data_IF_501032698013
#
_entry.id   IF_501032698013
#
_cell.length_a   1.000
_cell.length_b   1.000
_cell.length_c   1.000
_cell.angle_alpha   90.00
_cell.angle_beta   90.00
_cell.angle_gamma   90.00
#
_symmetry.space_group_name_H-M   'P 1'
#
loop_
_entity.id
_entity.type
_entity.pdbx_description
1 polymer ?
#
# COMPACT_ATOMS: atom_id res chain seq x y z
N UNK A 1 8.36 19.29 6.02
CA UNK A 1 7.65 18.87 4.69
C UNK A 1 8.48 20.02 3.56
N UNK A 2 9.47 19.73 2.29
CA UNK A 2 9.98 20.35 1.99
C UNK A 2 9.65 20.20 0.24
N UNK A 3 8.28 19.47 0.02
CA UNK A 3 7.63 19.37 -1.49
C UNK A 3 6.57 19.75 -1.71
N UNK A 4 6.12 20.25 -0.45
CA UNK A 4 3.99 21.18 -0.63
C UNK A 4 2.91 20.54 -1.18
N UNK A 5 3.33 19.30 -0.62
CA UNK A 5 2.36 18.37 -1.01
C UNK A 5 1.39 18.05 0.33
N UNK A 6 -0.13 18.03 0.47
CA UNK A 6 -0.94 18.48 1.46
C UNK A 6 -1.45 16.73 1.70
N UNK A 7 -0.33 16.05 2.54
CA UNK A 7 -0.45 14.63 2.92
C UNK A 7 -0.35 14.69 4.26
N UNK A 8 -0.85 13.62 5.11
CA UNK A 8 -1.06 13.25 6.61
C UNK A 8 0.45 12.45 6.81
N UNK A 9 0.90 13.25 7.26
CA UNK A 9 2.40 12.94 8.16
C UNK A 9 2.45 12.10 9.29
N UNK A 10 3.48 11.41 9.95
CA UNK A 10 3.42 11.08 10.82
C UNK A 10 3.65 12.26 12.22
N UNK A 11 4.33 13.08 12.24
CA UNK A 11 4.15 14.26 13.04
C UNK A 11 3.01 14.87 12.94
N UNK A 12 1.95 15.19 12.05
CA UNK A 12 0.59 15.28 12.17
C UNK A 12 0.01 13.99 12.80
N UNK A 13 -0.32 12.91 12.43
CA UNK A 13 -1.40 12.03 12.67
C UNK A 13 -1.05 11.47 14.08
N UNK A 14 -0.02 11.80 14.80
CA UNK A 14 -0.42 11.52 16.32
C UNK A 14 -0.90 12.47 17.27
N UNK A 15 -0.79 13.79 16.99
CA UNK A 15 -1.59 15.21 17.05
C UNK A 15 -2.82 14.49 16.78
N UNK A 16 -3.53 14.17 16.13
CA UNK A 16 -5.12 13.88 15.26
C UNK A 16 -6.00 13.18 16.42
N UNK A 17 -5.10 12.05 16.26
CA UNK A 17 -5.86 10.74 17.38
C UNK A 17 -4.72 9.74 18.27
N UNK A 18 -5.31 8.80 19.04
CA UNK A 18 -4.86 7.86 19.51
C UNK A 18 -4.60 6.34 19.15
N UNK A 19 -4.30 6.64 17.77
CA UNK A 19 -4.37 5.27 16.46
C UNK A 19 -3.12 4.24 17.03
N UNK A 20 -1.70 5.01 17.61
CA UNK A 20 -0.56 4.59 17.67
C UNK A 20 -0.02 5.00 19.06
N UNK A 21 0.79 4.06 19.38
CA UNK A 21 1.15 3.90 20.71
C UNK A 21 2.08 5.44 21.14
N UNK A 22 1.97 6.23 22.51
CA UNK A 22 2.96 6.91 22.67
C UNK A 22 3.90 7.16 22.19
N UNK A 23 4.83 5.52 22.87
CA UNK A 23 6.08 5.27 22.04
C UNK A 23 6.48 5.87 20.79
N UNK A 24 5.42 6.03 19.54
CA UNK A 24 5.91 6.26 18.29
C UNK A 24 6.13 8.13 18.23
N UNK A 25 5.61 9.07 19.18
CA UNK A 25 6.21 10.19 19.42
C UNK A 25 7.44 10.58 19.37
N UNK A 26 8.40 9.61 19.78
CA UNK A 26 9.54 9.96 20.11
C UNK A 26 10.90 10.03 18.90
N UNK A 27 9.45 9.30 17.30
CA UNK A 27 9.87 8.88 16.22
C UNK A 27 9.62 9.29 15.10
N UNK A 28 8.67 10.41 15.27
CA UNK A 28 7.95 11.27 14.01
C UNK A 28 8.46 12.64 13.09
N UNK A 29 9.70 12.80 14.20
CA UNK A 29 10.54 13.54 12.90
C UNK A 29 11.92 13.17 13.01
N UNK A 30 12.10 12.08 13.07
CA UNK A 30 13.21 10.82 12.86
C UNK A 30 12.82 9.38 12.65
N UNK A 31 12.13 9.62 11.26
CA UNK A 31 11.76 8.25 10.85
C UNK A 31 12.26 7.50 10.32
N UNK A 32 13.61 7.85 9.23
CA UNK A 32 14.39 7.03 9.37
C UNK A 32 15.93 6.65 10.13
N UNK A 33 15.08 6.45 11.59
CA UNK A 33 16.01 5.41 12.60
C UNK A 33 15.01 4.28 12.94
N UNK A 34 13.34 4.61 12.34
CA UNK A 34 12.94 3.30 12.20
C UNK A 34 13.29 1.86 11.77
N UNK A 35 13.28 0.80 11.80
CA UNK A 35 14.06 -0.42 11.37
C UNK A 35 12.67 -1.21 10.77
N UNK A 36 11.70 -0.60 11.05
CA UNK A 36 10.66 -0.95 9.81
C UNK A 36 9.90 0.50 8.97
N UNK A 37 8.76 0.06 8.12
CA UNK A 37 8.09 1.26 7.97
C UNK A 37 6.57 -0.16 7.46
N UNK A 38 5.71 0.69 7.16
CA UNK A 38 4.01 -0.21 7.05
C UNK A 38 4.18 -0.79 5.65
N UNK A 39 5.28 -0.97 4.37
CA UNK A 39 5.42 -1.83 3.70
C UNK A 39 5.89 -3.48 4.38
N UNK A 40 6.85 -3.61 5.66
CA UNK A 40 6.91 -4.60 6.33
C UNK A 40 5.56 -4.87 7.08
N UNK A 41 4.65 -3.59 7.56
CA UNK A 41 3.63 -4.44 8.27
C UNK A 41 2.50 -4.85 7.26
N UNK A 42 2.49 -4.56 5.99
CA UNK A 42 1.64 -5.48 5.03
C UNK A 42 2.07 -6.65 4.72
N UNK A 43 3.41 -6.95 5.23
CA UNK A 43 4.16 -8.24 4.71
C UNK A 43 3.80 -9.41 5.79
N UNK A 44 3.22 -8.70 7.19
CA UNK A 44 3.34 -9.86 8.16
C UNK A 44 1.89 -10.43 7.38
N UNK A 45 1.11 -10.25 6.29
CA UNK A 45 0.04 -10.75 5.78
C UNK A 45 0.09 -12.06 5.53
N UNK A 46 1.59 -11.82 4.41
CA UNK A 46 2.29 -12.89 3.67
C UNK A 46 2.35 -14.11 4.82
N UNK A 47 1.93 -15.33 4.23
CA UNK A 47 1.38 -15.70 2.18
C UNK A 47 -0.17 -15.41 2.43
N UNK A 48 -1.06 -14.78 3.46
CA UNK A 48 -2.63 -15.03 3.30
C UNK A 48 -2.56 -13.75 1.87
N UNK A 49 -4.33 -13.74 1.90
CA UNK A 49 -4.09 -12.41 0.75
C UNK A 49 -4.75 -11.57 1.62
N UNK A 50 -3.98 -10.34 0.40
CA UNK A 50 -4.16 -8.87 1.02
C UNK A 50 -4.75 -8.06 -0.44
N UNK A 51 -5.75 -7.27 -0.55
CA UNK A 51 -6.08 -6.41 -1.03
C UNK A 51 -5.99 -4.92 -0.94
N UNK A 52 -5.52 -4.21 -1.53
CA UNK A 52 -5.40 -2.46 -0.97
C UNK A 52 -6.41 -1.90 -2.04
N UNK A 53 -7.15 -0.75 -1.03
CA UNK A 53 -7.98 -0.56 -2.05
C UNK A 53 -7.67 1.27 -1.81
N UNK A 54 -7.51 1.85 -2.45
CA UNK A 54 -7.06 3.67 -2.65
C UNK A 54 -7.29 4.74 -3.01
N UNK A 55 -7.34 5.84 -3.04
CA UNK A 55 -8.25 6.86 -3.82
C UNK A 55 -6.73 8.29 -4.03
N UNK A 56 -6.57 7.99 -5.29
CA UNK A 56 -5.54 9.09 -5.78
C UNK A 56 -5.84 10.56 -5.85
N UNK A 57 -6.69 10.39 -5.67
CA UNK A 57 -7.84 12.04 -6.16
C UNK A 57 -7.91 12.60 -4.61
N UNK A 58 -7.21 12.01 -3.22
CA UNK A 58 -7.20 12.36 -2.30
C UNK A 58 -6.05 12.50 -1.69
N UNK A 59 -5.38 13.94 -1.93
CA UNK A 59 -3.80 14.07 -1.63
C UNK A 59 -3.09 13.90 0.05
N UNK A 60 -4.45 14.11 0.96
CA UNK A 60 -4.55 13.72 2.16
C UNK A 60 -3.83 12.63 2.68
N UNK A 61 -4.31 11.56 1.40
CA UNK A 61 -4.06 9.87 1.76
C UNK A 61 -2.67 9.51 1.67
N UNK A 62 -2.26 10.69 0.64
CA UNK A 62 -0.74 10.35 0.14
C UNK A 62 -0.65 9.42 -0.79
N UNK A 63 -1.34 9.31 -2.26
CA UNK A 63 -1.12 8.31 -3.59
C UNK A 63 0.04 7.90 -3.52
N UNK A 64 1.10 8.35 -3.67
CA UNK A 64 2.56 8.16 -4.20
C UNK A 64 2.81 7.33 -2.99
N UNK A 65 2.95 7.44 -1.86
CA UNK A 65 3.37 7.08 -0.35
C UNK A 65 2.56 5.66 -0.65
N UNK A 66 1.42 5.29 -0.91
CA UNK A 66 0.63 4.07 -1.04
C UNK A 66 1.03 3.50 -2.02
N UNK A 67 1.12 3.80 -2.85
CA UNK A 67 1.66 3.22 -4.39
C UNK A 67 3.19 2.19 -3.61
N UNK A 68 3.65 3.40 -3.00
CA UNK A 68 5.77 3.02 -3.28
C UNK A 68 5.25 1.81 -2.33
N UNK A 69 4.38 2.09 -1.52
CA UNK A 69 4.92 1.19 0.33
C UNK A 69 4.08 -0.30 -0.26
N UNK A 70 2.67 -0.05 -0.98
CA UNK A 70 2.13 -1.42 -1.26
C UNK A 70 2.79 -2.47 -2.11
N UNK A 71 3.32 -1.78 -3.38
CA UNK A 71 4.24 -1.95 -4.29
C UNK A 71 5.30 -3.21 -3.81
N UNK A 72 5.61 -2.12 -2.69
CA UNK A 72 7.34 -2.33 -2.15
C UNK A 72 7.13 -4.03 -1.14
N UNK A 73 5.51 -3.63 -0.49
CA UNK A 73 4.84 -4.95 0.01
C UNK A 73 5.23 -6.26 -0.53
N UNK A 74 4.49 -6.45 -1.78
CA UNK A 74 4.13 -7.18 -2.90
C UNK A 74 5.53 -8.32 -3.42
N UNK A 75 6.77 -7.26 -2.99
CA UNK A 75 7.75 -8.13 -3.29
C UNK A 75 7.96 -9.17 -2.17
N UNK A 76 7.32 -9.26 -1.39
CA UNK A 76 7.27 -10.40 -0.28
C UNK A 76 6.49 -12.03 -1.09
N UNK A 77 5.50 -10.90 -1.05
CA UNK A 77 4.50 -12.25 -2.19
C UNK A 77 5.23 -12.98 -3.04
N UNK A 78 5.99 -11.66 -4.03
CA UNK A 78 6.95 -12.21 -5.22
C UNK A 78 8.01 -13.61 -4.41
N UNK A 79 8.50 -13.15 -3.63
CA UNK A 79 9.69 -14.09 -2.91
C UNK A 79 9.22 -15.55 -2.58
N UNK A 80 7.93 -15.43 -1.97
CA UNK A 80 7.32 -16.71 -1.65
C UNK A 80 6.41 -17.43 -3.02
N UNK A 81 6.75 -16.44 -4.05
CA UNK A 81 6.28 -17.38 -5.10
C UNK A 81 5.09 -17.16 -5.49
N UNK A 82 3.80 -16.61 -4.77
CA UNK A 82 2.58 -16.21 -4.72
C UNK A 82 1.84 -14.66 -4.64
N UNK A 83 2.81 -13.85 -5.42
CA UNK A 83 2.71 -12.72 -6.08
C UNK A 83 1.11 -12.09 -5.98
N UNK A 84 0.11 -13.24 -6.68
CA UNK A 84 -1.58 -12.54 -7.17
C UNK A 84 -2.20 -13.02 -5.77
N UNK A 85 -1.86 -13.22 -4.68
CA UNK A 85 -2.05 -13.09 -3.36
C UNK A 85 -1.72 -12.17 -2.61
N UNK A 86 -1.24 -10.72 -3.11
CA UNK A 86 -0.98 -8.91 -2.80
C UNK A 86 -1.40 -8.51 -4.06
N UNK A 87 -2.42 -7.64 -3.72
CA UNK A 87 -2.84 -6.50 -4.99
C UNK A 87 -3.07 -4.86 -4.18
N UNK A 88 -3.03 -4.14 -5.12
CA UNK A 88 -2.97 -2.64 -4.76
C UNK A 88 -3.89 -2.27 -6.21
N UNK A 89 -4.61 -1.23 -5.97
CA UNK A 89 -5.78 -0.82 -6.84
C UNK A 89 -5.84 0.47 -6.33
N UNK A 90 -5.37 1.39 -6.97
CA UNK A 90 -5.59 3.14 -6.71
C UNK A 90 -6.32 3.69 -7.97
N UNK A 91 -8.11 4.18 -7.26
CA UNK A 91 -8.52 4.82 -8.28
C UNK A 91 -9.11 5.83 -7.68
N UNK A 92 -9.12 7.16 -8.75
CA UNK A 92 -9.50 8.51 -8.39
C UNK A 92 -11.21 8.61 -8.69
N UNK A 93 -11.39 10.13 -8.48
CA UNK A 93 -12.91 10.77 -9.02
C UNK A 93 -13.80 10.00 -8.75
N UNK A 94 -13.81 9.09 -6.84
CA UNK A 94 -15.08 9.39 -6.52
C UNK A 94 -14.59 9.48 -5.04
N UNK A 95 -16.27 9.93 -4.22
CA UNK A 95 -15.50 10.17 -2.93
C UNK A 95 -15.21 9.66 -1.83
N UNK A 96 -14.52 10.33 -0.68
CA UNK A 96 -13.97 9.83 0.18
C UNK A 96 -14.64 8.29 0.94
N UNK A 97 -14.20 7.17 0.90
CA UNK A 97 -15.07 6.33 1.76
C UNK A 97 -16.05 5.48 0.35
N UNK A 98 -16.43 6.33 -0.50
CA UNK A 98 -17.35 5.56 -1.69
C UNK A 98 -16.66 4.76 -2.69
N UNK A 99 -16.98 3.56 -2.32
CA UNK A 99 -16.69 2.22 -3.19
C UNK A 99 -17.03 2.65 -4.81
N UNK A 100 -15.69 2.63 -5.65
CA UNK A 100 -16.43 3.24 -7.49
C UNK A 100 -16.14 2.01 -7.96
N UNK A 101 -17.77 1.66 -9.13
CA UNK A 101 -17.73 0.70 -9.67
C UNK A 101 -16.60 0.21 -10.75
N UNK A 102 -15.96 0.94 -10.80
CA UNK A 102 -14.37 0.74 -11.70
C UNK A 102 -13.44 -0.30 -11.02
N UNK A 103 -13.56 -0.53 -9.55
CA UNK A 103 -12.23 -1.27 -8.79
C UNK A 103 -13.19 -2.34 -8.59
N UNK A 104 -14.89 -3.07 -8.65
CA UNK A 104 -15.57 -3.77 -8.32
C UNK A 104 -15.02 -5.35 -9.02
N UNK A 105 -14.02 -5.48 -10.23
CA UNK A 105 -13.65 -6.39 -10.54
C UNK A 105 -12.43 -7.27 -9.39
N UNK A 106 -11.59 -6.29 -9.23
CA UNK A 106 -10.71 -6.20 -8.41
C UNK A 106 -10.92 -6.90 -6.88
N UNK A 107 -11.61 -6.26 -6.17
CA UNK A 107 -12.91 -6.69 -5.30
C UNK A 107 -12.91 -8.37 -5.37
N UNK A 108 -13.78 -8.15 -6.36
CA UNK A 108 -14.62 -9.80 -6.84
C UNK A 108 -13.44 -10.66 -7.21
N UNK A 109 -12.27 -10.23 -8.20
CA UNK A 109 -11.15 -11.53 -7.84
C UNK A 109 -10.76 -11.81 -6.49
N UNK A 110 -10.34 -10.63 -5.67
CA UNK A 110 -10.12 -11.09 -4.68
C UNK A 110 -11.01 -12.09 -3.74
N UNK A 111 -12.07 -11.34 -3.86
CA UNK A 111 -13.25 -12.52 -3.10
C UNK A 111 -13.43 -14.05 -3.48
N UNK A 112 -13.42 -14.52 -4.88
CA UNK A 112 -13.59 -15.27 -5.63
C UNK A 112 -12.41 -16.00 -5.25
N UNK A 113 -11.44 -15.48 -5.42
CA UNK A 113 -10.54 -16.75 -5.26
C UNK A 113 -10.21 -17.60 -3.87
N UNK A 114 -9.85 -15.91 -2.78
CA UNK A 114 -9.34 -16.33 -1.09
C UNK A 114 -10.55 -16.61 -0.81
N UNK A 115 -11.69 -16.29 -0.96
CA UNK A 115 -13.27 -16.41 0.09
C UNK A 115 -13.96 -17.71 -0.76
N UNK A 116 -14.04 -17.65 -1.80
CA UNK A 116 -15.08 -18.96 -2.31
C UNK A 116 -14.33 -19.71 -3.23
N UNK A 117 -12.74 -19.77 -3.00
CA UNK A 117 -11.98 -20.81 -4.02
C UNK A 117 -12.04 -21.19 -5.24
N UNK A 118 -12.67 -20.00 -6.05
CA UNK A 118 -12.39 -19.50 -7.65
C UNK A 118 -11.51 -19.89 -8.20
N UNK A 119 -11.30 -20.00 -9.49
CA UNK A 119 -10.24 -20.00 -10.12
C UNK A 119 -10.25 -18.49 -10.84
N UNK A 120 -9.83 -17.95 -10.34
CA UNK A 120 -9.87 -16.36 -10.73
C UNK A 120 -8.16 -15.80 -10.75
N UNK A 121 -8.28 -14.67 -11.55
CA UNK A 121 -7.45 -13.73 -12.01
C UNK A 121 -6.97 -12.77 -11.15
N UNK A 122 -6.15 -12.67 -9.71
CA UNK A 122 -6.17 -11.81 -8.92
C UNK A 122 -4.59 -11.19 -8.86
N UNK A 123 -4.37 -11.19 -9.88
CA UNK A 123 -2.99 -9.75 -10.21
C UNK A 123 -3.32 -8.68 -10.27
N UNK A 124 -3.15 -7.86 -9.32
CA UNK A 124 -4.31 -6.41 -9.23
C UNK A 124 -2.89 -5.67 -8.58
N UNK A 125 -2.49 -5.07 -9.71
CA UNK A 125 -1.02 -4.25 -8.84
C UNK A 125 -1.38 -3.41 -10.47
N UNK A 126 -2.27 -1.94 -9.95
CA UNK A 126 -2.56 -0.58 -10.61
C UNK A 126 -3.16 0.34 -9.84
N UNK A 127 -2.67 1.36 -10.38
CA UNK A 127 -2.75 2.91 -10.19
C UNK A 127 -3.64 3.66 -11.36
N UNK A 128 -4.40 4.68 -11.83
CA UNK A 128 -5.02 6.09 -12.25
C UNK A 128 -3.77 6.95 -12.55
N UNK A 129 -2.71 7.11 -10.75
CA UNK A 129 -1.82 7.78 -10.95
C UNK A 129 -0.96 8.07 -12.43
N UNK A 130 -1.18 8.96 -12.97
CA UNK A 130 0.16 9.14 -13.84
C UNK A 130 1.67 8.60 -13.77
N UNK A 131 2.22 8.15 -15.02
CA UNK A 131 3.54 7.70 -14.28
C UNK A 131 3.55 6.58 -13.24
N UNK A 132 3.09 6.12 -12.30
CA UNK A 132 2.89 5.68 -11.37
C UNK A 132 3.01 6.53 -9.76
N UNK A 133 2.45 7.93 -10.49
CA UNK A 133 3.01 9.14 -9.44
C UNK A 133 4.27 9.63 -9.22
N UNK A 134 4.90 8.95 -9.94
CA UNK A 134 6.01 9.55 -9.80
C UNK A 134 7.16 8.59 -9.36
N UNK A 135 6.86 7.64 -8.71
CA UNK A 135 7.46 6.47 -7.62
C UNK A 135 8.99 6.13 -8.48
N UNK A 136 10.30 6.33 -7.83
CA UNK A 136 10.70 5.47 -8.73
C UNK A 136 11.35 4.61 -7.84
N UNK A 137 11.35 2.94 -7.97
CA UNK A 137 11.57 1.78 -6.88
C UNK A 137 13.10 1.80 -6.62
N UNK A 138 13.87 2.90 -7.83
CA UNK A 138 15.55 2.64 -7.01
C UNK A 138 16.11 3.51 -6.00
N UNK A 139 15.08 4.62 -5.73
CA UNK A 139 14.70 5.34 -5.22
C UNK A 139 14.69 5.65 -2.93
N UNK A 140 14.15 4.37 -3.43
CA UNK A 140 13.59 3.67 -2.04
C UNK A 140 13.88 2.11 -1.22
N UNK A 141 14.41 1.52 -2.45
CA UNK A 141 14.14 -0.02 -2.51
C UNK A 141 16.18 -0.44 -2.99
N UNK A 142 16.29 -0.97 -1.61
CA UNK A 142 18.30 -1.19 -1.99
C UNK A 142 18.17 -2.70 -2.30
N UNK A 143 17.41 -3.94 -2.02
CA UNK A 143 17.48 -4.90 -2.21
C UNK A 143 17.07 -5.42 -3.13
N UNK A 144 17.32 -6.96 -3.23
CA UNK A 144 17.09 -7.73 -4.60
C UNK A 144 15.53 -9.08 -3.81
N UNK A 145 14.85 -9.22 -4.56
CA UNK A 145 13.74 -10.24 -4.08
C UNK A 145 14.46 -11.45 -4.25
N UNK A 146 14.26 -11.81 -3.28
CA UNK A 146 15.07 -13.87 -3.46
C UNK A 146 14.27 -14.86 -3.95
N UNK A 147 14.44 -15.72 -4.27
CA UNK A 147 13.38 -16.89 -4.39
C UNK A 147 13.39 -17.77 -3.51
N UNK A 148 12.64 -17.84 -2.84
CA UNK A 148 12.16 -18.51 -0.90
C UNK A 148 11.67 -20.25 -1.43
N UNK A 149 12.41 -20.82 -1.04
CA UNK A 149 12.08 -22.26 -1.16
C UNK A 149 11.34 -23.14 -0.19
#
# INVERSE_FOLDING_TARGET
MSNGINTQTASEIVGENVWFSTAFEQYVRQIPVLPFDHHMLAALVAPRALLIIDNTGIDWLGPQSVWGCMKTANKVWQALGVADSMGVSQVGNHNHCQFPGSEQGDLDAFVNKFLKGQSTNSNVIKTDGANGLGFVDADWIDWTVPALS
#
